data_IF_783148716465
#
_entry.id   IF_783148716465
#
_cell.length_a   1.000
_cell.length_b   1.000
_cell.length_c   1.000
_cell.angle_alpha   90.00
_cell.angle_beta   90.00
_cell.angle_gamma   90.00
#
_symmetry.space_group_name_H-M   'P 1'
#
loop_
_entity.id
_entity.type
_entity.pdbx_description
1 polymer ?
#
# COMPACT_ATOMS: atom_id res chain seq x y z
N UNK A 1 -22.08 -61.69 40.83
CA UNK A 1 -22.81 -61.57 39.74
C UNK A 1 -23.56 -60.66 40.03
N UNK A 2 -23.25 -59.67 39.15
CA UNK A 2 -23.15 -59.27 38.11
C UNK A 2 -25.01 -59.21 37.33
N UNK A 3 -25.72 -58.22 37.06
CA UNK A 3 -24.95 -57.45 36.08
C UNK A 3 -25.67 -55.99 36.23
N UNK A 4 -24.99 -55.14 35.57
CA UNK A 4 -25.59 -53.44 35.13
C UNK A 4 -26.86 -53.60 33.82
N UNK A 5 -27.79 -52.36 33.64
CA UNK A 5 -28.10 -51.80 33.14
C UNK A 5 -27.94 -50.09 33.43
N UNK A 6 -27.48 -49.84 33.12
CA UNK A 6 -26.50 -48.21 32.27
C UNK A 6 -27.76 -47.98 31.36
N UNK A 7 -27.76 -46.38 31.21
CA UNK A 7 -28.32 -46.12 30.38
C UNK A 7 -27.98 -44.21 30.75
N UNK A 8 -26.94 -43.47 30.93
CA UNK A 8 -26.26 -42.57 31.19
C UNK A 8 -26.34 -41.88 29.58
N UNK A 9 -27.30 -40.86 29.34
CA UNK A 9 -27.25 -39.59 28.15
C UNK A 9 -26.42 -38.82 28.67
N UNK A 10 -25.23 -38.81 28.87
CA UNK A 10 -24.49 -37.79 29.21
C UNK A 10 -23.69 -37.20 27.79
N UNK A 11 -24.06 -36.43 27.03
CA UNK A 11 -23.58 -35.76 25.70
C UNK A 11 -24.29 -34.87 25.13
N UNK A 12 -23.98 -32.86 25.91
CA UNK A 12 -24.31 -31.57 25.48
C UNK A 12 -23.26 -31.20 24.95
N UNK A 13 -21.82 -31.61 25.41
CA UNK A 13 -20.95 -30.87 25.38
C UNK A 13 -19.89 -30.98 24.35
N UNK A 14 -19.93 -32.69 23.89
CA UNK A 14 -18.95 -33.27 22.95
C UNK A 14 -18.98 -32.71 21.38
N UNK A 15 -20.67 -32.63 21.28
CA UNK A 15 -21.24 -32.80 19.87
C UNK A 15 -20.87 -31.01 19.70
N UNK A 16 -20.82 -30.28 20.65
CA UNK A 16 -20.81 -28.60 20.11
C UNK A 16 -19.24 -27.84 19.77
N UNK A 17 -18.35 -29.18 21.01
CA UNK A 17 -16.96 -28.79 20.48
C UNK A 17 -16.39 -29.40 18.82
N UNK A 18 -17.01 -30.34 18.50
CA UNK A 18 -16.77 -31.01 17.67
C UNK A 18 -17.24 -30.26 16.32
N UNK A 19 -18.45 -29.51 16.52
CA UNK A 19 -19.30 -28.72 15.11
C UNK A 19 -18.19 -27.40 15.07
N UNK A 20 -18.01 -27.00 16.04
CA UNK A 20 -17.13 -25.63 16.11
C UNK A 20 -15.91 -25.74 15.82
N UNK A 21 -15.32 -26.95 15.79
CA UNK A 21 -13.52 -27.00 15.66
C UNK A 21 -14.01 -27.75 13.75
N UNK A 22 -14.73 -28.38 13.10
CA UNK A 22 -14.73 -28.48 11.76
C UNK A 22 -15.08 -27.23 11.03
N UNK A 23 -15.46 -25.99 11.37
CA UNK A 23 -15.51 -24.81 10.36
C UNK A 23 -14.52 -24.17 10.91
N UNK A 24 -13.76 -24.53 11.93
CA UNK A 24 -12.10 -23.72 11.76
C UNK A 24 -11.63 -23.95 11.46
N UNK A 25 -11.08 -25.31 10.92
CA UNK A 25 -10.55 -26.35 9.97
C UNK A 25 -10.44 -25.19 8.42
N UNK A 26 -12.04 -25.32 8.28
CA UNK A 26 -12.61 -25.30 6.79
C UNK A 26 -11.78 -24.02 6.74
N UNK A 27 -12.15 -22.68 7.24
CA UNK A 27 -12.11 -21.39 7.38
C UNK A 27 -9.96 -21.44 7.29
N UNK A 28 -9.30 -22.02 8.08
CA UNK A 28 -7.88 -21.70 8.10
C UNK A 28 -7.05 -22.18 6.77
N UNK A 29 -7.91 -23.88 6.07
CA UNK A 29 -7.80 -24.24 4.77
C UNK A 29 -8.09 -22.87 3.87
N UNK A 30 -9.19 -22.14 3.73
CA UNK A 30 -9.27 -21.19 2.77
C UNK A 30 -8.54 -20.55 2.59
N UNK A 31 -8.36 -19.84 4.12
CA UNK A 31 -7.46 -18.60 4.40
C UNK A 31 -6.34 -18.93 3.38
N UNK A 32 -5.49 -20.22 3.53
CA UNK A 32 -4.46 -20.62 3.26
C UNK A 32 -4.02 -20.69 1.60
N UNK A 33 -5.37 -21.52 1.33
CA UNK A 33 -5.47 -21.27 -0.07
C UNK A 33 -5.25 -20.21 -0.91
N UNK A 34 -6.30 -19.64 -0.08
CA UNK A 34 -6.09 -17.76 -0.55
C UNK A 34 -4.37 -16.95 -0.63
N UNK A 35 -4.21 -17.20 0.23
CA UNK A 35 -2.38 -17.09 0.04
C UNK A 35 -1.45 -17.29 -0.31
N UNK A 36 -1.77 -18.96 -0.79
CA UNK A 36 -0.81 -19.37 -1.76
C UNK A 36 -1.25 -19.30 -3.21
N UNK A 37 -2.19 -18.37 -3.65
CA UNK A 37 -2.69 -17.91 -4.80
C UNK A 37 -2.19 -16.78 -5.08
N UNK A 38 -1.71 -15.61 -3.79
CA UNK A 38 -1.60 -14.59 -4.28
C UNK A 38 0.12 -14.23 -4.52
N UNK A 39 1.13 -15.05 -4.19
CA UNK A 39 2.48 -15.25 -3.89
C UNK A 39 3.00 -15.91 -5.98
N UNK A 40 1.82 -16.29 -6.59
CA UNK A 40 2.78 -16.60 -7.83
C UNK A 40 2.25 -15.30 -8.73
N UNK A 41 1.94 -14.44 -9.21
CA UNK A 41 1.39 -13.38 -9.82
C UNK A 41 2.42 -12.47 -9.77
N UNK A 42 3.39 -12.34 -8.33
CA UNK A 42 4.51 -10.68 -8.09
C UNK A 42 5.72 -11.25 -9.02
N UNK A 43 6.31 -12.00 -10.15
CA UNK A 43 7.60 -12.17 -10.56
C UNK A 43 8.13 -11.50 -12.01
N UNK A 44 6.71 -11.55 -12.58
CA UNK A 44 7.08 -11.23 -14.07
C UNK A 44 6.80 -9.98 -14.44
N UNK A 45 6.78 -8.99 -13.83
CA UNK A 45 6.43 -7.34 -13.75
C UNK A 45 8.08 -6.83 -13.65
N UNK A 46 8.97 -6.90 -13.15
CA UNK A 46 10.46 -6.19 -12.78
C UNK A 46 10.94 -6.00 -14.06
N UNK A 47 10.62 -6.74 -15.46
CA UNK A 47 12.41 -6.98 -16.24
C UNK A 47 11.61 -6.26 -17.78
N UNK A 48 10.15 -5.70 -18.31
CA UNK A 48 9.71 -5.34 -19.32
C UNK A 48 9.63 -4.19 -19.39
N UNK A 49 9.87 -3.19 -18.73
CA UNK A 49 9.45 -1.98 -19.01
C UNK A 49 10.83 -0.93 -19.17
N UNK A 50 12.05 -1.77 -18.63
CA UNK A 50 13.17 -0.87 -18.92
C UNK A 50 13.97 -0.74 -20.29
N UNK A 51 13.75 -1.37 -21.18
CA UNK A 51 14.20 -2.01 -22.57
C UNK A 51 13.70 -0.91 -23.75
N UNK A 52 12.89 -0.06 -23.36
CA UNK A 52 12.54 1.08 -24.01
C UNK A 52 13.36 2.54 -24.03
N UNK A 53 14.39 2.82 -22.66
CA UNK A 53 14.89 4.10 -22.78
C UNK A 53 16.51 4.08 -23.31
N UNK A 54 16.73 5.51 -23.47
CA UNK A 54 18.34 5.15 -23.92
C UNK A 54 19.11 5.60 -22.88
N UNK A 55 20.52 5.23 -22.89
CA UNK A 55 21.27 5.36 -21.76
C UNK A 55 21.13 7.34 -20.97
N UNK A 56 20.79 8.32 -22.26
CA UNK A 56 20.70 9.45 -21.54
C UNK A 56 19.52 9.71 -21.10
N UNK A 57 18.32 9.05 -21.27
CA UNK A 57 16.86 9.04 -20.72
C UNK A 57 17.10 8.17 -19.24
N UNK A 58 17.91 6.92 -18.64
CA UNK A 58 18.26 6.22 -17.65
C UNK A 58 18.82 7.39 -16.89
N UNK A 59 19.95 7.77 -17.27
CA UNK A 59 21.12 9.11 -16.25
C UNK A 59 20.25 9.69 -16.06
N UNK A 60 19.37 10.87 -16.70
CA UNK A 60 18.10 11.51 -16.23
C UNK A 60 16.93 11.62 -15.50
N UNK A 61 16.77 9.92 -15.76
CA UNK A 61 16.01 9.46 -14.34
C UNK A 61 16.58 9.38 -13.11
N UNK A 62 18.03 9.03 -13.06
CA UNK A 62 18.56 8.89 -12.11
C UNK A 62 19.57 10.15 -11.12
N UNK A 63 19.51 11.30 -12.36
CA UNK A 63 19.55 12.18 -11.78
C UNK A 63 17.96 13.19 -11.14
N UNK A 64 16.95 12.63 -11.63
CA UNK A 64 15.77 12.88 -11.68
C UNK A 64 15.38 12.68 -9.80
N UNK A 65 15.21 11.36 -9.81
CA UNK A 65 15.24 10.79 -8.62
C UNK A 65 16.04 10.82 -6.95
N UNK A 66 17.30 11.70 -7.54
CA UNK A 66 18.42 11.15 -7.15
C UNK A 66 19.25 9.79 -6.20
N UNK A 67 19.26 9.17 -7.39
CA UNK A 67 19.88 7.81 -7.13
C UNK A 67 21.46 8.25 -7.53
N UNK A 68 21.88 9.07 -8.48
CA UNK A 68 22.50 9.64 -8.80
C UNK A 68 22.66 11.19 -8.06
N UNK A 69 23.62 10.96 -7.58
CA UNK A 69 24.06 12.68 -7.06
C UNK A 69 24.64 13.30 -8.38
N UNK A 70 24.31 14.74 -8.72
CA UNK A 70 24.80 15.58 -9.17
C UNK A 70 26.39 15.57 -8.97
N UNK A 71 27.70 16.21 -10.18
CA UNK A 71 28.96 16.19 -9.67
C UNK A 71 29.08 17.41 -8.49
N UNK A 72 28.14 18.75 -9.02
CA UNK A 72 28.24 20.01 -8.09
C UNK A 72 27.59 20.23 -6.91
N UNK A 73 26.88 18.50 -6.46
CA UNK A 73 26.00 18.17 -5.46
C UNK A 73 24.51 18.66 -5.24
N UNK A 74 24.36 19.26 -6.54
CA UNK A 74 22.74 19.83 -5.88
C UNK A 74 21.38 18.86 -5.56
N UNK A 75 20.89 19.67 -5.46
CA UNK A 75 19.14 18.45 -4.55
C UNK A 75 18.87 17.86 -5.71
N UNK A 76 18.01 16.86 -5.69
CA UNK A 76 17.45 15.91 -7.13
C UNK A 76 16.26 16.63 -6.96
N UNK A 77 15.94 16.46 -8.40
CA UNK A 77 14.57 17.15 -9.04
C UNK A 77 12.91 16.65 -7.71
N UNK A 78 13.23 15.24 -7.77
CA UNK A 78 11.98 14.68 -7.10
C UNK A 78 12.07 14.90 -5.82
N UNK A 79 13.13 16.06 -5.10
CA UNK A 79 12.47 16.50 -3.95
C UNK A 79 11.55 17.29 -3.89
N UNK A 80 11.58 18.33 -4.76
CA UNK A 80 10.38 19.06 -5.17
C UNK A 80 9.03 18.75 -6.37
N UNK A 81 9.85 18.19 -7.05
CA UNK A 81 8.57 17.79 -8.32
C UNK A 81 8.19 16.30 -8.51
N UNK A 82 7.23 16.29 -8.60
CA UNK A 82 6.75 15.00 -9.63
C UNK A 82 6.73 14.68 -10.87
N UNK A 83 6.66 13.68 -11.59
CA UNK A 83 6.22 13.28 -12.71
C UNK A 83 5.44 12.20 -12.42
N UNK A 84 4.70 11.77 -13.82
CA UNK A 84 3.83 10.78 -14.26
C UNK A 84 4.49 9.46 -14.84
N UNK A 85 5.57 8.74 -14.04
CA UNK A 85 6.14 7.92 -15.02
C UNK A 85 5.62 6.67 -13.66
N UNK A 86 5.40 5.05 -14.13
CA UNK A 86 5.28 4.31 -13.85
C UNK A 86 6.88 3.57 -12.88
N UNK A 87 8.14 3.90 -13.67
CA UNK A 87 8.98 3.68 -13.08
C UNK A 87 9.79 4.85 -12.64
N UNK A 88 9.24 5.77 -12.37
CA UNK A 88 9.73 6.52 -11.06
C UNK A 88 8.38 7.06 -9.77
N UNK A 89 9.59 6.85 -8.42
CA UNK A 89 8.91 7.07 -7.02
C UNK A 89 8.14 8.39 -7.54
N UNK A 90 6.49 8.46 -7.13
CA UNK A 90 6.36 9.39 -7.10
C UNK A 90 7.19 10.89 -5.83
N UNK A 91 7.59 12.12 -6.48
CA UNK A 91 8.10 12.75 -6.19
C UNK A 91 7.01 14.08 -4.94
N UNK A 92 8.11 14.89 -5.01
CA UNK A 92 7.58 16.27 -4.02
C UNK A 92 6.19 16.95 -4.59
N UNK A 93 5.19 17.29 -3.93
CA UNK A 93 4.19 18.13 -4.27
C UNK A 93 4.44 19.73 -3.92
N UNK A 94 5.80 19.81 -3.51
CA UNK A 94 6.02 21.66 -2.97
C UNK A 94 6.05 22.51 -4.32
N UNK A 95 6.86 21.54 -5.43
CA UNK A 95 6.03 22.08 -6.87
C UNK A 95 5.73 21.82 -7.96
N UNK A 96 5.55 22.65 -8.68
CA UNK A 96 4.72 22.14 -10.00
C UNK A 96 5.07 20.66 -10.83
N UNK A 97 3.90 20.01 -11.28
CA UNK A 97 4.12 18.39 -11.68
C UNK A 97 4.96 18.95 -13.34
N UNK A 98 5.89 17.94 -13.81
CA UNK A 98 6.80 18.28 -14.43
C UNK A 98 6.84 17.17 -15.77
N UNK A 99 5.42 16.64 -15.51
CA UNK A 99 5.05 15.70 -16.66
C UNK A 99 4.98 16.21 -18.03
N UNK A 100 4.08 17.64 -18.39
CA UNK A 100 4.07 17.71 -19.46
C UNK A 100 4.61 19.19 -19.67
N UNK A 101 6.36 19.16 -18.78
CA UNK A 101 6.84 20.10 -19.23
C UNK A 101 7.78 20.25 -20.38
N UNK A 102 8.31 19.01 -21.20
CA UNK A 102 8.66 19.06 -22.58
C UNK A 102 7.85 19.17 -23.39
N UNK A 103 6.37 19.57 -23.37
CA UNK A 103 5.40 20.05 -24.34
C UNK A 103 5.31 21.13 -24.06
N UNK A 104 5.52 22.14 -23.15
CA UNK A 104 5.67 23.41 -22.59
C UNK A 104 6.72 23.99 -23.31
N UNK A 105 8.00 23.68 -23.01
CA UNK A 105 8.99 24.50 -23.38
C UNK A 105 10.13 23.30 -24.39
N UNK A 106 9.72 22.95 -24.67
CA UNK A 106 10.96 21.59 -25.58
C UNK A 106 11.98 21.80 -24.97
N UNK A 107 13.05 21.98 -26.30
CA UNK A 107 14.51 21.92 -26.13
C UNK A 107 14.68 22.93 -25.21
N UNK A 108 14.57 24.59 -25.02
CA UNK A 108 14.36 25.22 -23.58
C UNK A 108 14.80 24.99 -22.25
N UNK A 109 14.36 23.59 -22.08
CA UNK A 109 14.48 23.27 -21.51
C UNK A 109 15.83 23.04 -20.42
N UNK A 110 16.82 22.82 -21.34
CA UNK A 110 18.09 23.14 -20.63
C UNK A 110 18.31 24.03 -20.23
N UNK A 111 18.33 25.33 -21.40
CA UNK A 111 18.93 26.80 -20.93
C UNK A 111 17.98 26.89 -19.42
N UNK A 112 16.48 26.62 -19.33
CA UNK A 112 16.05 26.98 -18.02
C UNK A 112 16.50 26.36 -17.02
N UNK A 113 17.57 25.04 -16.82
CA UNK A 113 18.05 24.72 -16.00
C UNK A 113 19.21 25.10 -15.53
N UNK A 114 19.94 25.94 -16.30
CA UNK A 114 21.01 26.78 -16.21
C UNK A 114 20.99 27.95 -15.20
N UNK A 115 19.24 28.62 -15.76
CA UNK A 115 19.06 30.23 -14.86
C UNK A 115 17.58 29.95 -14.86
N UNK A 116 16.85 28.61 -13.58
CA UNK A 116 15.59 28.98 -13.25
C UNK A 116 14.98 30.36 -12.84
N UNK A 117 13.96 30.78 -13.41
CA UNK A 117 13.73 32.37 -12.99
C UNK A 117 13.06 32.46 -11.91
N UNK A 118 12.93 31.32 -10.88
CA UNK A 118 11.87 30.80 -9.83
C UNK A 118 13.05 30.85 -8.44
N UNK A 119 12.74 32.02 -7.74
CA UNK A 119 13.34 32.07 -6.55
C UNK A 119 13.91 31.06 -5.73
N UNK A 120 12.69 30.23 -5.38
CA UNK A 120 13.27 28.82 -4.44
C UNK A 120 14.19 27.62 -5.33
N UNK A 121 13.95 27.69 -6.83
CA UNK A 121 15.17 26.83 -7.56
C UNK A 121 16.46 27.82 -7.72
N UNK A 122 16.53 29.13 -7.96
CA UNK A 122 17.53 29.66 -8.30
C UNK A 122 18.55 29.21 -6.87
N UNK A 123 17.88 29.54 -5.94
CA UNK A 123 18.54 29.51 -3.99
C UNK A 123 19.44 28.27 -4.38
N UNK A 124 18.86 27.29 -4.79
CA UNK A 124 18.95 25.93 -4.51
C UNK A 124 20.19 25.28 -5.59
N UNK A 125 20.60 26.16 -6.75
CA UNK A 125 21.06 25.73 -7.33
C UNK A 125 22.41 26.75 -7.55
N UNK A 126 22.18 27.94 -6.59
CA UNK A 126 23.54 28.59 -6.88
C UNK A 126 25.13 28.65 -7.03
N UNK A 127 25.25 27.90 -5.87
CA UNK A 127 26.36 27.26 -5.80
C UNK A 127 26.68 25.87 -5.67
N UNK A 128 25.28 25.05 -6.97
CA UNK A 128 25.52 23.61 -7.56
C UNK A 128 25.02 23.79 -8.67
N UNK A 129 25.48 24.56 -9.82
CA UNK A 129 24.62 24.70 -11.16
C UNK A 129 25.44 22.97 -11.60
N UNK A 130 23.88 22.51 -12.49
CA UNK A 130 24.37 21.91 -13.33
C UNK A 130 24.98 21.67 -14.66
N UNK A 131 26.08 20.63 -14.76
CA UNK A 131 26.55 20.42 -15.96
C UNK A 131 25.83 20.35 -17.09
N UNK A 132 26.56 20.48 -18.37
CA UNK A 132 25.81 20.40 -19.57
C UNK A 132 25.36 19.29 -20.11
N UNK A 133 26.39 17.79 -19.52
CA UNK A 133 25.66 16.87 -19.69
C UNK A 133 24.49 16.23 -19.05
N UNK A 134 24.82 16.95 -17.82
CA UNK A 134 23.53 16.41 -16.88
C UNK A 134 22.18 17.26 -17.07
N UNK A 135 22.70 18.27 -17.65
CA UNK A 135 21.01 18.92 -17.97
C UNK A 135 20.25 17.97 -19.39
N UNK A 136 21.38 17.91 -20.29
CA UNK A 136 21.38 17.08 -21.51
C UNK A 136 20.05 15.90 -21.38
N UNK A 137 20.96 14.75 -20.21
CA UNK A 137 20.33 13.71 -19.82
C UNK A 137 18.83 13.67 -18.93
N UNK A 138 18.92 14.96 -18.29
CA UNK A 138 17.57 15.12 -17.45
C UNK A 138 16.56 15.82 -18.48
N UNK A 139 16.82 16.29 -19.70
CA UNK A 139 16.38 16.96 -21.12
C UNK A 139 15.80 15.87 -21.56
N UNK A 140 16.09 14.66 -22.01
CA UNK A 140 15.72 13.45 -22.39
C UNK A 140 15.04 12.52 -21.86
N UNK A 141 15.43 12.85 -20.63
CA UNK A 141 13.98 12.01 -19.21
C UNK A 141 13.07 12.58 -19.26
N UNK A 142 12.88 13.98 -18.95
CA UNK A 142 11.11 14.52 -19.03
C UNK A 142 10.61 14.50 -20.49
N UNK A 143 11.38 14.60 -21.91
CA UNK A 143 10.98 14.51 -23.11
C UNK A 143 10.21 13.00 -22.95
N UNK A 144 11.19 11.99 -22.32
CA UNK A 144 10.86 10.44 -22.43
C UNK A 144 9.40 10.48 -21.62
N UNK A 145 9.56 11.19 -20.26
CA UNK A 145 8.03 11.18 -19.24
C UNK A 145 6.63 11.98 -20.43
N UNK A 146 7.03 13.17 -21.05
CA UNK A 146 6.33 13.31 -21.70
C UNK A 146 5.40 12.53 -22.81
N UNK A 147 6.04 11.95 -23.80
CA UNK A 147 6.29 10.88 -24.55
C UNK A 147 5.22 10.04 -24.19
N UNK A 148 5.26 9.45 -22.98
CA UNK A 148 5.12 8.03 -22.60
C UNK A 148 3.95 8.56 -20.92
N UNK A 149 3.12 9.71 -21.25
CA UNK A 149 2.26 9.93 -20.30
C UNK A 149 0.96 9.48 -20.52
N UNK A 150 0.20 9.26 -21.59
CA UNK A 150 -0.88 8.79 -22.21
C UNK A 150 -0.78 7.32 -21.35
N UNK A 151 0.10 6.35 -21.52
CA UNK A 151 -0.07 5.07 -21.28
C UNK A 151 0.05 5.23 -19.32
N UNK A 152 0.49 5.85 -18.75
CA UNK A 152 0.96 5.99 -16.91
C UNK A 152 0.13 6.41 -16.74
N UNK A 153 -0.96 5.79 -15.72
CA UNK A 153 -2.37 6.51 -14.98
C UNK A 153 -1.76 7.33 -13.98
N UNK A 154 -1.93 8.39 -14.71
CA UNK A 154 -2.58 9.81 -13.57
C UNK A 154 -3.95 9.14 -12.78
N UNK A 155 -2.70 8.97 -11.33
CA UNK A 155 -3.92 8.72 -10.04
C UNK A 155 -4.29 7.45 -10.02
N UNK A 156 -3.28 6.59 -9.49
CA UNK A 156 -3.76 5.51 -8.26
C UNK A 156 -3.19 6.11 -7.23
N UNK A 157 -2.09 6.36 -6.83
CA UNK A 157 -1.68 6.50 -5.32
C UNK A 157 -2.59 7.05 -4.11
N UNK A 158 -3.24 7.80 -4.29
CA UNK A 158 -3.72 7.95 -3.28
C UNK A 158 -5.33 6.85 -3.04
N UNK A 159 -6.03 6.83 -4.01
CA UNK A 159 -7.17 5.82 -5.00
C UNK A 159 -6.71 4.72 -4.00
N UNK A 160 -5.65 3.89 -4.29
CA UNK A 160 -5.18 2.66 -3.88
C UNK A 160 -4.08 2.82 -2.24
N UNK A 161 -4.25 3.66 -2.20
CA UNK A 161 -3.47 3.81 -0.31
C UNK A 161 -5.08 3.49 0.25
N UNK A 162 -6.08 4.50 0.28
CA UNK A 162 -7.28 4.20 0.25
C UNK A 162 -8.30 3.27 0.26
N UNK A 163 -8.28 2.71 -1.13
CA UNK A 163 -8.81 1.63 -1.06
C UNK A 163 -8.24 0.36 -0.66
N UNK A 164 -6.80 0.17 -0.31
CA UNK A 164 -6.22 -1.37 0.32
C UNK A 164 -6.14 -0.79 1.70
N UNK A 165 -6.03 0.51 2.11
CA UNK A 165 -6.01 1.01 3.66
C UNK A 165 -7.56 0.68 3.96
N UNK A 166 -8.36 1.37 3.12
CA UNK A 166 -9.94 1.23 3.69
C UNK A 166 -10.29 -0.04 3.93
N UNK A 167 -10.17 -1.64 2.25
CA UNK A 167 -9.93 -2.71 2.79
C UNK A 167 -9.96 -3.27 4.12
N UNK A 168 -8.32 -3.18 4.32
CA UNK A 168 -7.73 -3.40 5.30
C UNK A 168 -8.01 -3.28 6.81
N UNK A 169 -8.73 -2.40 6.61
CA UNK A 169 -9.41 -1.82 8.04
C UNK A 169 -10.77 -2.40 8.23
N UNK A 170 -11.60 -2.47 6.96
CA UNK A 170 -12.61 -3.59 6.89
C UNK A 170 -12.41 -4.60 7.54
N UNK A 171 -12.07 -5.29 6.62
CA UNK A 171 -10.89 -6.56 6.82
C UNK A 171 -10.72 -6.69 8.49
N UNK A 172 -10.48 -5.98 8.99
CA UNK A 172 -9.66 -6.37 10.77
C UNK A 172 -11.45 -6.13 11.42
N UNK A 173 -12.50 -5.34 10.77
CA UNK A 173 -13.11 -5.13 11.76
C UNK A 173 -14.17 -6.12 12.08
N UNK A 174 -14.08 -7.29 10.62
CA UNK A 174 -14.65 -8.13 10.07
C UNK A 174 -14.36 -9.09 10.88
N UNK A 175 -12.58 -9.41 11.38
CA UNK A 175 -12.50 -10.47 11.77
C UNK A 175 -12.16 -10.33 13.36
N UNK A 176 -12.24 -9.37 13.83
CA UNK A 176 -12.76 -8.86 14.84
C UNK A 176 -14.70 -9.13 15.53
N UNK A 177 -15.34 -8.99 14.95
CA UNK A 177 -16.26 -9.75 14.75
C UNK A 177 -17.24 -10.79 14.53
N UNK A 178 -16.21 -11.78 13.71
CA UNK A 178 -15.98 -12.75 13.94
C UNK A 178 -15.74 -13.86 14.97
N UNK A 179 -14.77 -12.86 15.41
CA UNK A 179 -14.04 -13.71 16.68
C UNK A 179 -14.84 -13.54 17.72
N UNK A 180 -15.72 -12.53 17.98
CA UNK A 180 -16.27 -11.81 18.85
C UNK A 180 -17.73 -12.80 18.92
N UNK A 181 -18.48 -13.01 17.65
CA UNK A 181 -19.31 -13.72 17.89
C UNK A 181 -19.60 -15.28 18.21
N UNK A 182 -18.73 -15.66 18.72
CA UNK A 182 -18.55 -16.63 19.42
C UNK A 182 -18.45 -16.57 20.90
N UNK A 183 -18.29 -15.40 21.65
CA UNK A 183 -18.41 -15.37 23.08
C UNK A 183 -19.46 -15.63 23.57
N UNK A 184 -19.81 -15.94 24.68
CA UNK A 184 -20.61 -16.06 25.75
C UNK A 184 -21.46 -15.04 25.89
N UNK A 185 -22.55 -15.31 25.54
CA UNK A 185 -23.66 -13.68 25.35
C UNK A 185 -24.02 -14.16 27.19
N UNK A 186 -24.10 -15.14 27.95
CA UNK A 186 -24.17 -15.03 29.58
C UNK A 186 -23.50 -14.99 30.69
N UNK A 187 -23.63 -13.91 31.97
CA UNK A 187 -22.25 -14.09 33.00
C UNK A 187 -22.36 -15.19 33.23
N UNK A 188 -21.05 -15.84 34.03
CA UNK A 188 -20.45 -16.84 34.61
C UNK A 188 -21.23 -17.20 35.57
N UNK A 189 -21.96 -16.43 36.57
CA UNK A 189 -22.87 -16.59 37.41
C UNK A 189 -23.81 -17.06 37.27
N UNK A 190 -25.04 -16.86 36.09
CA UNK A 190 -25.96 -16.39 35.89
C UNK A 190 -27.18 -17.45 36.94
N UNK A 191 -26.75 -18.70 37.42
CA UNK A 191 -28.04 -19.51 38.15
C UNK A 191 -27.28 -18.74 39.54
N UNK A 192 -26.84 -18.12 39.98
CA UNK A 192 -26.82 -17.68 41.52
C UNK A 192 -27.27 -16.34 41.17
N UNK A 193 -27.70 -15.38 40.49
CA UNK A 193 -27.98 -14.50 39.98
C UNK A 193 -29.29 -14.73 40.03
N UNK A 194 -30.37 -15.49 39.11
CA UNK A 194 -31.25 -16.10 39.09
C UNK A 194 -31.92 -16.52 40.50
N UNK A 195 -31.06 -17.02 41.21
CA UNK A 195 -31.78 -17.45 42.40
C UNK A 195 -31.91 -16.63 43.61
N UNK A 196 -30.99 -15.40 43.10
CA UNK A 196 -31.26 -14.07 44.22
C UNK A 196 -32.38 -13.39 43.90
N UNK A 197 -32.53 -13.18 42.40
CA UNK A 197 -33.87 -12.76 42.16
C UNK A 197 -35.07 -13.41 42.37
N UNK A 198 -35.29 -14.81 42.26
CA UNK A 198 -36.33 -15.16 42.91
C UNK A 198 -36.57 -14.99 44.55
N UNK A 199 -35.93 -15.45 45.04
CA UNK A 199 -35.77 -15.01 46.56
C UNK A 199 -35.83 -13.76 47.19
N UNK A 200 -35.56 -12.71 46.09
CA UNK A 200 -36.48 -11.25 46.69
C UNK A 200 -37.66 -11.49 45.99
N UNK A 201 -37.96 -11.88 45.05
CA UNK A 201 -39.41 -11.86 44.40
C UNK A 201 -40.45 -12.47 45.76
N UNK A 202 -39.92 -13.88 45.85
CA UNK A 202 -40.75 -14.41 46.59
C UNK A 202 -41.04 -13.57 48.77
N UNK A 203 -40.08 -12.25 48.28
CA UNK A 203 -39.80 -11.89 50.00
C UNK A 203 -40.79 -10.93 49.61
N UNK A 204 -41.39 -10.48 48.44
CA UNK A 204 -41.96 -8.82 48.03
C UNK A 204 -43.15 -9.25 47.63
#
# INVERSE_FOLDING_TARGET
MIHIIEIGVECPNICIVKLVNMKRIKIIRLLALLSVGFLLQTQSVALSNEGQMTPEEIAGKKYFEGATRFENRGPSCITCHSVANNKVIKGGLLAKDLTDVYSRMGEGISAWLMAPPFPAMDVSYRNHALTDKERTDLQAFLKYVNDNQEGQSLDKGYSTMLLAGGSGVVGVFVLISLIWFNRKKKMVKRDIFDRQLQAWDAKH
#
